data_IF_083698637114
#
_entry.id   IF_083698637114
#
_cell.length_a   1.000
_cell.length_b   1.000
_cell.length_c   1.000
_cell.angle_alpha   90.00
_cell.angle_beta   90.00
_cell.angle_gamma   90.00
#
_symmetry.space_group_name_H-M   'P 1'
#
loop_
_entity.id
_entity.type
_entity.pdbx_description
1 polymer ?
#
# COMPACT_ATOMS: atom_id res chain seq x y z
N UNK A 1 14.15 -31.41 65.67
CA UNK A 1 13.38 -30.34 64.28
C UNK A 1 12.14 -30.01 64.30
N UNK A 2 12.37 -28.82 64.19
CA UNK A 2 10.67 -27.86 64.74
C UNK A 2 10.06 -27.76 63.21
N UNK A 3 9.03 -27.78 63.20
CA UNK A 3 8.26 -28.07 62.09
C UNK A 3 7.11 -26.43 62.68
N UNK A 4 7.32 -25.06 61.78
CA UNK A 4 6.21 -24.36 62.06
C UNK A 4 5.56 -23.93 61.14
N UNK A 5 3.91 -23.95 61.44
CA UNK A 5 3.01 -23.48 60.70
C UNK A 5 2.94 -22.19 60.58
N UNK A 6 2.36 -21.61 59.59
CA UNK A 6 1.92 -20.53 59.14
C UNK A 6 1.08 -20.50 57.90
N UNK A 7 -0.24 -20.06 58.05
CA UNK A 7 -1.37 -20.04 56.78
C UNK A 7 -1.40 -18.35 56.83
N UNK A 8 -1.35 -18.04 55.39
CA UNK A 8 -2.28 -16.77 54.93
C UNK A 8 -2.00 -15.41 53.84
N UNK A 9 -3.00 -15.73 52.95
CA UNK A 9 -3.59 -14.58 52.46
C UNK A 9 -2.66 -13.46 51.36
N UNK A 10 -3.13 -13.60 49.79
CA UNK A 10 -3.49 -12.56 49.26
C UNK A 10 -3.17 -10.80 49.42
N UNK A 11 -2.31 -10.31 47.80
CA UNK A 11 -2.68 -9.41 47.69
C UNK A 11 -2.44 -9.01 46.15
N UNK A 12 -3.86 -8.27 45.57
CA UNK A 12 -3.54 -7.91 44.18
C UNK A 12 -2.30 -6.72 44.00
N UNK A 13 -1.92 -7.15 42.41
CA UNK A 13 -0.91 -5.90 42.22
C UNK A 13 -1.26 -5.73 40.48
N UNK A 14 -1.99 -4.39 40.35
CA UNK A 14 -2.58 -4.23 39.46
C UNK A 14 -1.35 -4.21 38.09
N UNK A 15 -1.48 -5.04 37.16
CA UNK A 15 -0.88 -4.63 35.88
C UNK A 15 -2.07 -3.64 35.16
N UNK A 16 -1.53 -2.35 35.60
CA UNK A 16 -1.57 -0.79 34.69
C UNK A 16 -1.96 -1.64 33.04
N UNK A 17 -2.31 -1.69 32.13
CA UNK A 17 -2.26 -2.31 30.68
C UNK A 17 -2.00 -0.64 30.93
N UNK A 18 -0.77 -0.51 30.36
CA UNK A 18 -0.79 1.11 29.53
C UNK A 18 -1.07 1.13 27.92
N UNK A 19 -2.16 1.37 27.74
CA UNK A 19 -3.26 1.78 26.48
C UNK A 19 -1.90 2.96 25.96
N UNK A 20 -0.81 1.83 25.10
CA UNK A 20 -0.26 2.68 24.24
C UNK A 20 -1.69 3.65 22.79
N UNK A 21 -1.75 4.74 23.74
CA UNK A 21 -2.34 5.71 23.02
C UNK A 21 -1.28 6.21 22.13
N UNK A 22 -1.52 5.27 20.65
CA UNK A 22 -0.67 5.83 19.84
C UNK A 22 -1.06 7.36 18.90
N UNK A 23 0.18 8.05 19.39
CA UNK A 23 0.01 9.54 19.02
C UNK A 23 0.05 9.46 17.47
N UNK A 24 -1.39 9.55 16.86
CA UNK A 24 -1.61 9.89 15.47
C UNK A 24 -0.77 11.35 15.61
N UNK A 25 -0.13 11.24 14.55
CA UNK A 25 1.21 12.17 13.69
C UNK A 25 0.29 13.13 13.49
N UNK A 26 -0.07 14.04 14.21
CA UNK A 26 0.11 15.66 13.50
C UNK A 26 0.92 16.40 12.39
N UNK A 27 0.68 15.74 11.29
CA UNK A 27 1.38 16.77 10.23
C UNK A 27 1.05 17.99 10.16
N UNK A 28 1.82 18.50 9.20
CA UNK A 28 2.26 19.91 9.13
C UNK A 28 0.54 20.38 8.78
N UNK A 29 -0.29 21.28 8.88
CA UNK A 29 -1.47 21.83 8.37
C UNK A 29 -1.53 22.57 7.48
N UNK A 30 -0.28 23.13 6.51
CA UNK A 30 -0.11 23.97 5.46
C UNK A 30 0.19 23.13 4.66
N UNK A 31 0.84 21.67 4.34
CA UNK A 31 0.64 20.86 3.50
C UNK A 31 -0.27 19.75 3.57
N UNK A 32 -1.23 19.33 2.06
CA UNK A 32 -2.00 18.63 1.70
C UNK A 32 -1.68 17.89 0.33
N UNK A 33 -2.41 16.77 0.54
CA UNK A 33 -2.14 15.53 -0.67
C UNK A 33 -3.18 16.46 -1.40
N UNK A 34 -3.05 16.55 -2.59
CA UNK A 34 -4.08 16.99 -3.68
C UNK A 34 -5.28 16.38 -3.63
N UNK A 35 -6.39 16.71 -4.20
CA UNK A 35 -7.95 16.09 -4.08
C UNK A 35 -7.92 15.29 -4.79
N UNK A 36 -8.34 14.63 -4.76
CA UNK A 36 -8.93 13.31 -5.80
C UNK A 36 -10.28 12.88 -6.40
N UNK A 37 -10.92 13.00 -7.90
CA UNK A 37 -11.55 13.43 -8.19
C UNK A 37 -11.53 12.21 -9.52
N UNK A 38 -12.85 10.95 -8.89
CA UNK A 38 -13.46 9.83 -9.51
C UNK A 38 -13.79 10.16 -10.96
N UNK A 39 -13.11 9.67 -12.20
CA UNK A 39 -14.05 10.23 -13.14
C UNK A 39 -14.88 8.57 -13.59
N UNK A 40 -14.68 7.81 -12.74
CA UNK A 40 -14.84 6.37 -13.08
C UNK A 40 -14.28 5.12 -14.02
N UNK A 41 -13.28 5.85 -14.72
CA UNK A 41 -12.18 4.79 -15.50
C UNK A 41 -11.82 3.50 -15.62
N UNK A 42 -12.82 2.85 -14.07
CA UNK A 42 -12.06 1.55 -13.96
C UNK A 42 -10.78 1.52 -13.25
N UNK A 43 -10.21 0.11 -12.71
CA UNK A 43 -9.14 0.07 -12.37
C UNK A 43 -7.70 0.00 -13.07
N UNK A 44 -7.58 -0.16 -14.62
CA UNK A 44 -6.97 0.04 -15.17
C UNK A 44 -6.29 1.91 -15.66
N UNK A 45 -5.26 1.67 -15.67
CA UNK A 45 -4.45 2.87 -15.64
C UNK A 45 -5.20 3.85 -17.94
N UNK A 46 -4.87 2.46 -18.53
CA UNK A 46 -5.25 2.61 -19.87
C UNK A 46 -6.34 2.76 -20.24
N UNK A 47 -7.99 2.39 -19.39
CA UNK A 47 -9.22 1.62 -19.48
C UNK A 47 -9.11 0.63 -20.23
N UNK A 48 -8.25 -0.04 -20.41
CA UNK A 48 -8.45 -2.00 -20.53
C UNK A 48 -9.27 -2.18 -19.81
N UNK A 49 -9.87 -3.55 -19.95
CA UNK A 49 -10.43 -4.44 -19.43
C UNK A 49 -9.73 -5.05 -18.45
N UNK A 50 -9.76 -5.11 -17.23
CA UNK A 50 -8.82 -5.19 -15.95
C UNK A 50 -9.19 -7.06 -15.93
N UNK A 51 -7.57 -7.82 -16.29
CA UNK A 51 -7.72 -9.06 -15.55
C UNK A 51 -7.78 -9.12 -14.45
N UNK A 52 -9.38 -10.43 -14.39
CA UNK A 52 -10.08 -11.26 -13.77
C UNK A 52 -9.37 -11.42 -12.05
N UNK A 53 -9.72 -10.71 -11.24
CA UNK A 53 -8.94 -10.39 -9.56
C UNK A 53 -8.20 -9.61 -9.54
N UNK A 54 -8.04 -8.45 -10.73
CA UNK A 54 -7.26 -7.15 -10.38
C UNK A 54 -8.14 -5.77 -9.37
N UNK A 55 -9.39 -5.92 -9.58
CA UNK A 55 -10.48 -5.23 -8.20
C UNK A 55 -10.27 -5.80 -7.15
N UNK A 56 -9.68 -7.32 -6.85
CA UNK A 56 -10.20 -7.66 -5.65
C UNK A 56 -8.13 -7.61 -4.82
N UNK A 57 -7.12 -7.48 -5.88
CA UNK A 57 -5.80 -6.89 -5.43
C UNK A 57 -5.90 -5.15 -5.14
N UNK A 58 -6.84 -4.66 -5.78
CA UNK A 58 -6.65 -3.54 -5.44
C UNK A 58 -8.10 -3.15 -4.23
N UNK A 59 -7.53 -3.39 -3.22
CA UNK A 59 -7.91 -3.68 -1.88
C UNK A 59 -8.69 -2.44 -1.58
N UNK A 60 -10.14 -2.50 -1.49
CA UNK A 60 -10.93 -1.07 -0.45
C UNK A 60 -10.77 -1.57 0.96
N UNK A 61 -10.49 -0.41 1.27
CA UNK A 61 -10.22 0.15 3.03
C UNK A 61 -11.42 0.06 3.74
N UNK A 62 -12.90 0.50 3.04
CA UNK A 62 -14.10 0.59 3.60
C UNK A 62 -14.01 1.47 4.69
N UNK A 63 -13.25 2.61 5.01
CA UNK A 63 -13.44 3.39 5.56
C UNK A 63 -14.03 4.23 4.76
N UNK A 64 -15.23 5.35 5.91
CA UNK A 64 -15.68 6.29 4.67
C UNK A 64 -14.69 7.66 5.19
N UNK A 65 -14.33 7.82 6.09
CA UNK A 65 -13.13 9.28 5.87
C UNK A 65 -12.00 9.10 5.04
N UNK A 66 -11.85 7.64 3.99
CA UNK A 66 -10.73 7.64 2.65
C UNK A 66 -11.65 7.82 1.48
N UNK A 67 -10.99 8.75 0.90
CA UNK A 67 -11.01 8.54 -0.69
C UNK A 67 -10.66 7.85 -1.49
N UNK A 68 -11.16 6.76 -2.56
CA UNK A 68 -10.23 6.01 -2.88
C UNK A 68 -10.70 6.33 -4.94
N UNK A 69 -10.05 6.29 -5.65
CA UNK A 69 -10.29 6.41 -7.00
C UNK A 69 -9.15 5.47 -7.25
N UNK A 70 -9.44 4.78 -8.97
CA UNK A 70 -8.91 3.89 -9.83
C UNK A 70 -8.33 4.49 -10.91
N UNK A 71 -7.76 3.41 -11.42
CA UNK A 71 -7.28 3.18 -12.84
C UNK A 71 -6.04 4.45 -13.12
N UNK A 72 -6.96 5.54 -14.66
CA UNK A 72 -6.45 6.56 -14.91
C UNK A 72 -6.32 7.85 -13.57
N UNK A 73 -7.67 8.23 -12.85
CA UNK A 73 -7.26 9.28 -11.88
C UNK A 73 -6.46 8.80 -10.78
N UNK A 74 -6.22 7.42 -10.28
CA UNK A 74 -5.15 7.15 -9.55
C UNK A 74 -3.59 7.32 -9.87
N UNK A 75 -3.49 7.28 -11.18
CA UNK A 75 -2.29 7.59 -11.74
C UNK A 75 -1.84 9.10 -12.19
N UNK A 76 -2.89 10.09 -12.06
CA UNK A 76 -2.89 11.22 -11.49
C UNK A 76 -2.64 11.68 -10.81
N UNK A 77 -3.13 11.39 -9.42
CA UNK A 77 -3.03 11.23 -8.15
C UNK A 77 -1.73 11.26 -7.45
N UNK A 78 -1.06 10.08 -8.17
CA UNK A 78 0.47 9.72 -7.70
C UNK A 78 1.41 10.68 -8.68
N UNK A 79 1.10 11.06 -9.58
CA UNK A 79 1.79 12.39 -10.37
C UNK A 79 1.73 13.29 -9.56
N UNK A 80 0.62 13.95 -8.92
CA UNK A 80 0.47 15.29 -8.21
C UNK A 80 0.81 15.19 -6.95
N UNK A 81 0.48 13.82 -6.51
CA UNK A 81 0.85 13.94 -4.82
C UNK A 81 2.98 13.80 -4.89
N UNK A 82 3.34 13.34 -5.92
CA UNK A 82 4.57 13.40 -6.23
C UNK A 82 5.15 14.36 -6.66
N UNK A 83 4.37 15.67 -6.85
CA UNK A 83 5.32 17.01 -7.14
C UNK A 83 4.63 18.02 -6.19
N UNK A 84 3.97 17.13 -4.86
CA UNK A 84 4.03 18.44 -3.46
C UNK A 84 5.17 19.07 -2.50
N UNK A 85 5.22 19.76 -2.32
CA UNK A 85 5.99 20.45 -1.91
C UNK A 85 6.64 19.82 -0.68
N UNK A 86 5.60 19.03 0.39
CA UNK A 86 6.51 18.55 1.31
C UNK A 86 7.05 16.70 0.66
N UNK A 87 8.44 16.81 1.29
CA UNK A 87 8.93 15.81 0.70
C UNK A 87 8.87 14.78 1.57
N UNK A 88 8.16 14.32 2.72
CA UNK A 88 8.12 13.55 3.69
C UNK A 88 6.50 12.52 2.52
N UNK A 89 5.40 13.57 2.47
CA UNK A 89 4.37 13.29 1.81
C UNK A 89 4.72 12.97 0.29
N UNK A 90 5.84 13.48 -0.84
CA UNK A 90 5.76 12.92 -1.61
C UNK A 90 7.01 12.09 -2.20
N UNK A 91 7.69 11.81 -1.29
CA UNK A 91 8.68 10.52 -1.31
C UNK A 91 8.10 9.04 -1.78
N UNK A 92 6.68 8.96 -1.08
CA UNK A 92 5.99 7.50 -1.64
C UNK A 92 5.63 7.51 -2.74
N UNK A 93 5.30 8.43 -3.08
CA UNK A 93 4.01 9.12 -4.51
C UNK A 93 5.32 8.78 -6.11
N UNK A 94 6.69 9.63 -5.11
CA UNK A 94 8.05 9.53 -6.58
C UNK A 94 8.18 8.42 -6.63
N UNK A 95 8.37 7.29 -5.28
CA UNK A 95 8.61 5.21 -6.09
C UNK A 95 7.55 5.04 -7.14
N UNK A 96 6.39 5.42 -6.38
CA UNK A 96 5.17 5.15 -7.86
C UNK A 96 5.20 5.32 -9.14
N UNK A 97 5.64 7.03 -8.80
CA UNK A 97 5.70 7.49 -10.68
C UNK A 97 6.69 6.54 -11.35
N UNK A 98 7.86 6.59 -10.65
CA UNK A 98 8.45 5.98 -11.35
C UNK A 98 8.61 4.56 -11.39
N UNK A 99 7.81 3.86 -10.68
CA UNK A 99 6.99 2.07 -11.09
C UNK A 99 6.15 2.13 -12.21
N UNK A 100 5.47 3.66 -12.15
CA UNK A 100 4.69 3.94 -13.64
C UNK A 100 5.23 4.37 -14.51
N UNK A 101 6.40 4.63 -14.38
CA UNK A 101 7.46 5.19 -15.99
C UNK A 101 7.93 3.23 -16.37
N UNK A 102 7.66 2.67 -15.63
CA UNK A 102 7.93 1.18 -16.10
C UNK A 102 7.18 0.42 -17.35
N UNK A 103 6.43 1.10 -17.68
CA UNK A 103 4.94 1.17 -18.55
C UNK A 103 5.74 0.57 -20.05
N UNK A 104 6.78 1.29 -20.70
CA UNK A 104 7.20 0.96 -21.94
C UNK A 104 8.68 0.90 -21.81
N UNK A 105 9.01 -0.27 -22.82
CA UNK A 105 9.69 -0.39 -24.11
C UNK A 105 9.01 -2.05 -24.97
N UNK A 106 7.80 -2.15 -25.66
CA UNK A 106 7.98 -2.96 -26.42
C UNK A 106 6.50 -4.27 -26.33
N UNK A 107 5.51 -3.77 -27.79
CA UNK A 107 4.87 -4.18 -28.37
C UNK A 107 3.35 -5.03 -27.49
N UNK A 108 2.94 -4.17 -27.10
CA UNK A 108 1.84 -4.48 -27.13
C UNK A 108 0.79 -3.17 -26.18
N UNK A 109 -0.63 -3.32 -26.06
CA UNK A 109 -1.14 -1.96 -26.15
C UNK A 109 -1.74 -1.74 -24.46
N UNK A 110 -0.87 -0.96 -24.02
CA UNK A 110 -1.14 -0.47 -23.04
C UNK A 110 -0.84 -0.08 -21.55
N UNK A 111 -0.62 0.56 -20.62
CA UNK A 111 -0.54 0.11 -18.75
C UNK A 111 -0.55 -0.91 -18.60
N UNK A 112 0.28 -1.84 -18.24
CA UNK A 112 -0.13 -3.42 -17.53
C UNK A 112 -0.48 -3.39 -16.43
N UNK A 113 -0.96 -1.76 -15.38
CA UNK A 113 -1.19 -1.64 -13.96
C UNK A 113 -2.36 -1.19 -14.27
N UNK A 114 -3.05 -1.52 -13.42
CA UNK A 114 -4.07 -1.28 -12.19
C UNK A 114 -3.71 -0.39 -11.07
N UNK A 115 -4.55 0.39 -10.37
CA UNK A 115 -3.62 1.34 -9.81
C UNK A 115 -5.04 1.66 -9.03
N UNK A 116 -5.01 1.98 -7.88
CA UNK A 116 -5.58 2.59 -6.57
C UNK A 116 -5.12 3.49 -5.92
N UNK A 117 -5.75 4.62 -5.55
CA UNK A 117 -5.02 6.00 -4.83
C UNK A 117 -5.98 6.36 -3.87
N UNK A 118 -5.14 6.49 -2.43
CA UNK A 118 -6.29 6.52 -1.20
C UNK A 118 -5.73 8.24 -0.58
N UNK A 119 -7.04 8.79 -0.17
CA UNK A 119 -6.14 10.04 0.58
C UNK A 119 -7.67 10.40 1.99
N UNK A 120 -7.01 10.42 2.83
CA UNK A 120 -8.25 10.86 4.11
C UNK A 120 -8.56 12.24 3.79
N UNK A 121 -9.84 12.77 4.05
CA UNK A 121 -10.12 13.42 4.30
C UNK A 121 -9.56 14.67 4.60
N UNK A 122 -8.70 14.85 5.67
CA UNK A 122 -7.75 15.84 5.96
C UNK A 122 -6.59 16.15 5.15
N UNK A 123 -6.60 15.44 3.86
CA UNK A 123 -5.54 15.53 2.97
C UNK A 123 -3.86 15.06 3.66
N UNK A 124 -3.73 14.95 4.77
CA UNK A 124 -2.62 14.65 5.39
C UNK A 124 -1.96 13.32 5.47
N UNK A 125 -3.10 12.11 4.84
CA UNK A 125 -2.33 10.77 5.00
C UNK A 125 -2.98 10.28 3.42
N UNK A 126 -2.16 9.85 2.96
CA UNK A 126 -2.71 8.90 1.99
C UNK A 126 -1.40 7.87 1.45
N UNK A 127 -1.65 6.92 0.43
CA UNK A 127 -0.97 5.97 -0.64
C UNK A 127 -1.48 5.78 -1.46
N UNK A 128 -0.90 4.88 -2.48
CA UNK A 128 -1.49 4.36 -3.84
C UNK A 128 -1.04 2.72 -4.15
N UNK A 129 -1.66 2.03 -4.82
CA UNK A 129 -1.36 0.54 -5.48
C UNK A 129 -1.40 0.28 -6.28
N UNK A 130 -0.25 -0.01 -7.16
CA UNK A 130 -0.18 -0.35 -8.03
C UNK A 130 0.05 -1.72 -8.80
N UNK A 131 -1.58 -2.66 -9.37
CA UNK A 131 -1.42 -4.17 -9.31
C UNK A 131 -1.10 -4.51 -10.95
N UNK A 132 -0.95 -5.22 -11.17
CA UNK A 132 -0.33 -5.71 -12.30
C UNK A 132 -0.67 -7.44 -12.65
N UNK A 133 -1.26 -7.74 -13.82
CA UNK A 133 -1.46 -9.20 -13.98
C UNK A 133 -0.46 -10.04 -14.30
N UNK A 134 0.15 -10.81 -14.36
CA UNK A 134 1.29 -11.48 -15.03
C UNK A 134 0.59 -12.10 -16.67
N UNK A 135 -0.61 -12.48 -16.52
CA UNK A 135 -1.34 -12.48 -18.01
C UNK A 135 -1.62 -11.40 -19.21
N UNK A 136 -1.79 -10.40 -18.64
CA UNK A 136 -1.92 -9.07 -18.95
C UNK A 136 -0.90 -7.91 -18.92
N UNK A 137 0.70 -8.65 -18.49
CA UNK A 137 2.12 -8.16 -18.55
C UNK A 137 2.79 -8.92 -19.90
N UNK A 138 3.06 -8.33 -20.95
CA UNK A 138 3.50 -8.85 -22.32
C UNK A 138 5.04 -9.29 -22.22
N UNK A 139 5.68 -8.78 -21.30
CA UNK A 139 7.38 -8.98 -20.80
C UNK A 139 7.77 -8.53 -19.14
N UNK A 140 7.48 -9.79 -18.29
CA UNK A 140 7.79 -9.53 -16.94
C UNK A 140 8.83 -9.05 -16.38
N UNK A 141 9.62 -9.87 -17.10
CA UNK A 141 11.28 -9.62 -16.04
C UNK A 141 11.59 -8.35 -16.87
N UNK A 142 11.50 -7.61 -18.36
CA UNK A 142 11.93 -6.66 -18.22
C UNK A 142 10.88 -5.64 -17.13
N UNK A 143 9.75 -6.06 -16.38
CA UNK A 143 8.92 -4.92 -15.42
C UNK A 143 9.73 -5.23 -14.34
N UNK A 144 10.24 -6.16 -13.98
CA UNK A 144 10.46 -6.25 -12.82
C UNK A 144 11.71 -5.45 -12.41
N UNK A 145 12.89 -5.92 -13.68
CA UNK A 145 14.22 -5.16 -14.07
C UNK A 145 14.41 -3.51 -13.78
N UNK A 146 12.67 -3.04 -14.39
CA UNK A 146 12.89 -1.87 -14.26
C UNK A 146 12.36 -1.36 -12.39
N UNK A 147 11.47 -1.78 -12.39
CA UNK A 147 11.08 -2.08 -11.18
C UNK A 147 11.44 -1.65 -10.12
N UNK A 148 12.55 -2.97 -10.02
CA UNK A 148 13.90 -3.42 -8.96
C UNK A 148 15.20 -2.13 -8.43
N UNK A 149 15.00 -1.50 -10.25
CA UNK A 149 15.66 -0.07 -10.20
C UNK A 149 15.50 0.90 -9.86
N UNK A 150 13.67 1.25 -9.70
CA UNK A 150 13.36 2.48 -9.41
C UNK A 150 12.60 2.50 -8.15
N UNK A 151 12.94 1.31 -7.68
CA UNK A 151 11.70 0.85 -6.32
C UNK A 151 12.65 0.59 -5.06
N UNK A 152 13.17 1.67 -4.74
CA UNK A 152 13.90 1.14 -3.48
C UNK A 152 13.16 1.05 -2.14
N UNK A 153 13.53 0.53 -1.28
CA UNK A 153 12.68 0.14 0.25
C UNK A 153 13.18 1.51 0.94
N UNK A 154 12.03 1.91 1.36
CA UNK A 154 12.27 3.06 3.01
C UNK A 154 12.80 2.01 3.72
N UNK A 155 13.44 3.18 4.58
CA UNK A 155 14.47 3.17 5.86
C UNK A 155 13.33 3.36 6.85
N UNK A 156 13.15 2.68 7.46
CA UNK A 156 12.29 2.11 9.12
C UNK A 156 12.49 3.28 9.51
N UNK A 157 11.72 4.17 10.21
CA UNK A 157 12.04 4.84 11.37
C UNK A 157 11.12 5.87 11.54
N UNK A 158 10.20 6.23 12.78
CA UNK A 158 9.69 7.16 12.66
C UNK A 158 8.20 7.23 12.45
N UNK A 159 7.09 7.83 13.59
CA UNK A 159 5.82 8.18 13.15
C UNK A 159 5.10 8.38 11.86
N UNK A 160 5.76 9.33 10.94
CA UNK A 160 6.31 9.84 9.52
C UNK A 160 6.84 9.00 9.01
N UNK A 161 6.99 7.54 9.39
CA UNK A 161 7.79 6.80 8.09
C UNK A 161 7.33 6.43 7.20
N UNK A 162 7.42 6.49 5.81
CA UNK A 162 6.53 5.99 4.80
C UNK A 162 7.02 4.70 4.36
N UNK A 163 6.14 4.17 4.11
CA UNK A 163 6.00 2.49 3.74
C UNK A 163 6.45 2.46 2.19
N UNK A 164 7.24 1.48 1.52
CA UNK A 164 6.82 1.16 0.47
C UNK A 164 7.00 -0.63 0.44
N UNK A 165 6.37 -1.42 -0.05
CA UNK A 165 5.99 -3.05 -0.25
C UNK A 165 5.38 -3.35 -1.50
N UNK A 166 6.43 -4.32 -1.59
CA UNK A 166 5.22 -5.31 -2.73
C UNK A 166 5.40 -6.82 -2.64
N UNK A 167 4.58 -7.60 -3.12
CA UNK A 167 4.14 -8.62 -3.13
C UNK A 167 3.56 -9.49 -4.40
N UNK A 168 4.29 -10.93 -4.43
CA UNK A 168 3.19 -11.64 -5.53
C UNK A 168 2.66 -12.53 -5.14
N UNK A 169 0.98 -12.49 -5.37
CA UNK A 169 0.16 -13.33 -4.72
C UNK A 169 -0.74 -13.52 -5.91
N UNK A 170 -1.07 -15.55 -5.69
CA UNK A 170 -1.86 -15.90 -6.38
C UNK A 170 -3.08 -15.46 -6.23
N UNK A 171 -3.74 -16.02 -6.98
CA UNK A 171 -5.33 -15.20 -6.73
C UNK A 171 -5.84 -16.72 -6.50
N UNK A 172 -6.55 -16.27 -5.07
CA UNK A 172 -7.21 -17.02 -4.34
C UNK A 172 -6.79 -17.90 -3.46
N UNK A 173 -5.74 -18.29 -3.35
CA UNK A 173 -4.89 -19.80 -2.93
C UNK A 173 -4.93 -21.05 -3.07
N UNK A 174 -5.64 -20.79 -4.67
CA UNK A 174 -5.66 -22.21 -5.36
C UNK A 174 -4.62 -22.77 -6.60
N UNK A 175 -3.54 -22.98 -6.28
CA UNK A 175 -2.32 -23.38 -6.53
C UNK A 175 -2.35 -24.38 -8.32
N UNK A 176 -4.32 -24.01 -8.71
CA UNK A 176 -4.75 -25.06 -10.17
C UNK A 176 -5.16 -24.31 -10.96
N UNK A 177 -5.55 -22.97 -10.81
CA UNK A 177 -5.74 -21.80 -11.91
C UNK A 177 -5.22 -20.43 -11.78
N UNK A 178 -3.36 -20.15 -11.22
CA UNK A 178 -3.16 -19.09 -10.59
C UNK A 178 -3.10 -18.07 -11.08
N UNK A 179 -3.82 -17.23 -11.84
CA UNK A 179 -3.11 -16.27 -12.34
C UNK A 179 -2.42 -15.58 -11.22
N UNK A 180 -1.35 -14.78 -11.17
CA UNK A 180 -0.51 -14.08 -10.42
C UNK A 180 -0.46 -12.60 -10.17
N UNK A 181 -0.34 -11.75 -9.40
CA UNK A 181 -0.48 -10.57 -9.22
C UNK A 181 0.91 -9.94 -8.92
N UNK A 182 1.54 -8.81 -9.06
CA UNK A 182 2.33 -8.00 -8.58
C UNK A 182 1.93 -7.10 -8.44
N UNK A 183 2.46 -6.10 -7.00
CA UNK A 183 1.79 -5.49 -6.04
C UNK A 183 2.87 -5.15 -5.31
N UNK A 184 2.48 -3.46 -5.97
CA UNK A 184 3.48 -2.33 -5.45
C UNK A 184 2.51 -1.56 -4.88
N UNK A 185 2.93 -1.29 -3.46
CA UNK A 185 2.12 -0.21 -2.51
C UNK A 185 3.21 0.67 -1.58
N UNK A 186 3.02 2.07 -1.62
CA UNK A 186 3.32 2.98 -0.75
C UNK A 186 2.36 4.03 -0.77
N UNK A 187 2.98 4.66 0.70
CA UNK A 187 2.51 5.97 1.46
C UNK A 187 2.59 6.19 2.82
N UNK A 188 1.97 6.46 3.29
CA UNK A 188 2.16 6.41 4.84
C UNK A 188 1.95 5.05 6.00
N UNK A 189 2.83 4.84 7.07
CA UNK A 189 3.36 3.85 7.52
C UNK A 189 2.27 3.19 8.29
N UNK A 190 1.72 3.78 9.55
CA UNK A 190 1.36 3.48 10.32
C UNK A 190 -0.08 2.87 10.25
N UNK A 191 -0.84 3.75 9.02
CA UNK A 191 -2.22 3.72 9.10
C UNK A 191 -2.68 3.18 7.54
N UNK A 192 -1.70 3.06 6.67
CA UNK A 192 -1.85 2.92 4.79
C UNK A 192 -1.39 1.06 4.86
N UNK A 193 0.09 1.65 5.22
CA UNK A 193 0.68 -0.11 4.86
C UNK A 193 0.81 -0.94 6.21
N UNK A 194 0.49 -0.92 7.09
CA UNK A 194 0.04 -1.61 8.93
C UNK A 194 -1.63 -2.71 8.19
N UNK A 195 -2.23 -2.45 7.62
CA UNK A 195 -3.38 -2.92 7.26
C UNK A 195 -3.42 -3.78 5.84
N UNK A 196 -3.00 -2.65 5.39
CA UNK A 196 -2.75 -3.49 3.80
C UNK A 196 -1.44 -4.78 3.62
N UNK A 197 -0.81 -4.11 4.52
CA UNK A 197 0.53 -5.29 4.40
C UNK A 197 0.43 -6.63 5.17
N UNK A 198 -0.71 -6.81 6.20
CA UNK A 198 -1.47 -7.64 6.54
C UNK A 198 -1.73 -8.74 5.91
N UNK A 199 -2.97 -8.05 4.76
CA UNK A 199 -3.43 -9.12 3.69
C UNK A 199 -2.36 -9.86 2.95
N UNK A 200 -1.33 -9.46 2.80
CA UNK A 200 -0.18 -9.57 1.96
C UNK A 200 1.00 -11.19 2.62
N UNK A 201 0.46 -11.14 4.07
CA UNK A 201 1.49 -12.04 4.66
C UNK A 201 1.88 -13.29 4.60
N UNK A 202 0.41 -13.95 4.28
CA UNK A 202 -0.17 -15.19 4.86
C UNK A 202 0.36 -15.86 3.56
N UNK A 203 -0.12 -15.05 1.93
CA UNK A 203 -0.09 -15.99 1.29
C UNK A 203 0.57 -15.38 0.25
N UNK A 204 1.62 -14.38 0.48
CA UNK A 204 2.27 -13.53 -0.70
C UNK A 204 3.70 -13.96 -0.53
N UNK A 205 4.82 -13.59 -1.28
CA UNK A 205 5.88 -13.71 -1.57
C UNK A 205 6.61 -12.29 -1.49
N UNK A 206 7.55 -11.22 -0.86
CA UNK A 206 7.73 -10.15 -0.88
C UNK A 206 8.19 -10.00 -2.62
N UNK A 207 8.27 -8.77 -3.43
CA UNK A 207 8.22 -8.49 -4.78
C UNK A 207 8.47 -6.80 -4.51
N UNK A 208 9.37 -5.95 -5.61
CA UNK A 208 10.63 -7.04 -6.24
C UNK A 208 11.85 -7.08 -5.53
#
# INVERSE_FOLDING_TARGET
>A
MSHRIVVAVAVFGLSVSALAVTSTATADPTVTLPPMTSTGSGPNIDGAVAAPGISQQLTNLANPDVQEVDGSDAAQFITAAAAVTNPQLAAPFVLLRRALACQSDGTGSGSPFAARAYRRADGQWGGAMLVTAKSTTPNVDALVSCVKTNWRRSTAGGENAMCNNGWTTPTDGDLRRTEVYYVLLAGTSADFCTGLNARYADNASGWP
#
